data_IF_133243598631
#
_entry.id   IF_133243598631
#
_cell.length_a   1.000
_cell.length_b   1.000
_cell.length_c   1.000
_cell.angle_alpha   90.00
_cell.angle_beta   90.00
_cell.angle_gamma   90.00
#
_symmetry.space_group_name_H-M   'P 1'
#
loop_
_entity.id
_entity.type
_entity.pdbx_description
1 polymer ?
#
# COMPACT_ATOMS: atom_id res chain seq x y z
N UNK A 1 8.65 -7.41 47.23
CA UNK A 1 9.37 -8.80 45.52
C UNK A 1 9.01 -9.80 46.23
N UNK A 2 8.26 -10.61 44.70
CA UNK A 2 7.90 -11.52 45.49
C UNK A 2 9.17 -13.19 46.20
N UNK A 3 8.92 -13.53 46.94
CA UNK A 3 9.55 -14.51 47.53
C UNK A 3 10.15 -15.32 46.42
N UNK A 4 11.48 -15.71 46.17
CA UNK A 4 12.43 -16.89 45.21
C UNK A 4 11.70 -17.95 45.56
N UNK A 5 11.46 -19.05 45.66
CA UNK A 5 11.14 -20.11 46.74
C UNK A 5 11.83 -21.27 45.49
N UNK A 6 12.10 -21.32 44.37
CA UNK A 6 12.65 -22.39 43.66
C UNK A 6 14.37 -21.74 43.29
N UNK A 7 14.98 -22.51 43.67
CA UNK A 7 16.47 -23.18 43.57
C UNK A 7 16.46 -24.00 42.50
N UNK A 8 17.06 -24.13 41.14
CA UNK A 8 17.52 -24.83 40.28
C UNK A 8 18.75 -24.54 39.69
N UNK A 9 19.78 -25.69 39.02
CA UNK A 9 20.63 -25.89 38.39
C UNK A 9 21.08 -25.49 36.86
N UNK A 10 21.28 -24.54 36.21
CA UNK A 10 20.89 -24.98 34.77
C UNK A 10 22.20 -25.07 34.21
N UNK A 11 22.57 -25.52 33.34
CA UNK A 11 23.79 -25.35 32.58
C UNK A 11 23.51 -24.71 30.69
N UNK A 12 24.04 -23.90 30.60
CA UNK A 12 24.03 -23.28 29.72
C UNK A 12 25.79 -22.84 28.43
N UNK A 13 24.96 -22.47 27.64
CA UNK A 13 26.45 -21.90 26.46
C UNK A 13 26.86 -20.46 26.69
N UNK A 14 28.58 -20.58 26.74
CA UNK A 14 29.28 -19.51 26.94
C UNK A 14 28.20 -18.50 26.27
N UNK A 15 27.97 -18.35 25.16
CA UNK A 15 27.29 -17.13 24.83
C UNK A 15 25.87 -16.81 25.44
N UNK A 16 25.05 -18.18 26.06
CA UNK A 16 24.09 -17.08 26.99
C UNK A 16 24.50 -16.75 28.14
N UNK A 17 25.94 -17.28 28.45
CA UNK A 17 26.76 -16.83 29.59
C UNK A 17 26.81 -15.58 29.40
N UNK A 18 27.29 -15.14 28.91
CA UNK A 18 28.10 -13.69 28.18
C UNK A 18 26.63 -12.40 27.70
N UNK A 19 25.46 -13.16 27.48
CA UNK A 19 24.56 -12.12 27.62
C UNK A 19 24.10 -12.09 28.94
N UNK A 20 23.28 -13.02 29.29
CA UNK A 20 23.30 -12.48 30.85
C UNK A 20 23.98 -11.96 31.65
N UNK A 21 25.28 -12.06 31.37
CA UNK A 21 26.42 -11.51 32.60
C UNK A 21 26.70 -10.04 32.27
N UNK A 22 26.30 -9.33 30.67
CA UNK A 22 25.73 -8.43 30.51
C UNK A 22 24.68 -7.43 30.81
N UNK A 23 23.60 -8.09 31.51
CA UNK A 23 22.66 -7.26 31.94
C UNK A 23 21.97 -6.90 32.88
N UNK A 24 21.24 -6.22 33.30
CA UNK A 24 21.28 -5.10 34.20
C UNK A 24 21.02 -6.15 35.52
N UNK A 25 21.38 -6.15 36.87
CA UNK A 25 21.05 -6.78 37.93
C UNK A 25 22.31 -7.01 39.05
N UNK A 26 22.13 -7.58 40.25
CA UNK A 26 23.16 -7.73 40.94
C UNK A 26 23.15 -9.63 41.09
N UNK A 27 24.41 -9.99 40.50
CA UNK A 27 24.72 -11.57 40.73
C UNK A 27 23.43 -11.81 39.07
N UNK A 28 24.24 -13.54 39.12
CA UNK A 28 23.66 -14.13 37.93
C UNK A 28 22.30 -14.45 38.23
N UNK A 29 22.05 -14.91 39.05
CA UNK A 29 20.16 -15.15 39.24
C UNK A 29 19.32 -13.77 39.08
N UNK A 30 19.50 -12.78 39.31
CA UNK A 30 18.71 -11.91 39.30
C UNK A 30 18.94 -11.32 37.68
N UNK A 31 19.94 -10.86 37.06
CA UNK A 31 20.04 -10.86 35.07
C UNK A 31 19.86 -11.84 34.95
N UNK A 32 19.82 -12.67 35.16
CA UNK A 32 18.84 -14.06 34.20
C UNK A 32 17.35 -13.83 34.52
N UNK A 33 16.91 -13.55 35.48
CA UNK A 33 15.48 -13.26 35.48
C UNK A 33 14.88 -12.09 34.79
N UNK A 34 15.75 -10.75 34.91
CA UNK A 34 15.45 -9.61 34.84
C UNK A 34 15.34 -9.83 33.13
N UNK A 35 16.69 -10.72 32.48
CA UNK A 35 16.79 -10.92 30.93
C UNK A 35 15.00 -11.55 30.71
N UNK A 36 15.09 -12.93 31.06
CA UNK A 36 14.00 -13.44 30.74
C UNK A 36 12.51 -12.06 30.49
N UNK A 37 12.25 -11.93 32.07
CA UNK A 37 11.06 -10.46 32.28
C UNK A 37 11.05 -9.49 30.91
N UNK A 38 12.20 -9.07 30.90
CA UNK A 38 12.47 -8.16 29.38
C UNK A 38 11.68 -8.56 28.03
N UNK A 39 12.54 -10.09 28.16
CA UNK A 39 11.97 -10.53 26.78
C UNK A 39 10.90 -11.24 26.59
N UNK A 40 9.90 -11.47 27.45
CA UNK A 40 8.54 -11.45 27.53
C UNK A 40 7.91 -10.09 27.33
N UNK A 41 7.82 -9.09 28.28
CA UNK A 41 7.53 -7.98 27.81
C UNK A 41 8.18 -7.10 26.83
N UNK A 42 8.73 -7.16 26.25
CA UNK A 42 9.31 -7.28 24.81
C UNK A 42 8.43 -7.69 23.68
N UNK A 43 8.16 -8.97 23.48
CA UNK A 43 7.58 -9.76 22.91
C UNK A 43 6.12 -9.37 22.90
N UNK A 44 5.71 -9.16 23.72
CA UNK A 44 4.12 -9.01 23.39
C UNK A 44 4.19 -7.73 23.27
N UNK A 45 5.30 -6.75 23.21
CA UNK A 45 4.95 -4.96 23.25
C UNK A 45 4.74 -5.05 21.12
N UNK A 46 6.20 -5.83 20.99
CA UNK A 46 6.40 -6.17 19.29
C UNK A 46 5.67 -6.69 18.62
N UNK A 47 5.04 -8.10 19.23
CA UNK A 47 3.48 -8.16 18.49
C UNK A 47 2.89 -7.06 18.02
N UNK A 48 1.88 -6.90 19.21
CA UNK A 48 1.43 -5.64 19.44
C UNK A 48 1.42 -4.67 18.43
N UNK A 49 2.61 -4.51 18.19
CA UNK A 49 3.17 -3.11 17.18
C UNK A 49 3.18 -3.39 15.93
N UNK A 50 3.33 -4.96 15.81
CA UNK A 50 3.22 -5.46 14.22
C UNK A 50 1.73 -5.71 13.98
N UNK A 51 1.05 -5.57 14.39
CA UNK A 51 -0.66 -6.05 14.78
C UNK A 51 -1.04 -4.22 14.14
N UNK A 52 -0.92 -3.72 15.09
CA UNK A 52 -1.00 -2.35 14.38
C UNK A 52 -0.97 -1.64 13.13
N UNK A 53 0.48 -2.09 12.95
CA UNK A 53 1.26 -1.71 11.97
C UNK A 53 0.21 -2.56 10.47
N UNK A 54 0.15 -3.86 10.67
CA UNK A 54 -0.45 -4.79 9.94
C UNK A 54 -1.97 -3.86 9.54
N UNK A 55 -2.48 -3.86 10.51
CA UNK A 55 -3.73 -2.78 10.29
C UNK A 55 -3.76 -1.67 9.46
N UNK A 56 -2.52 -0.35 9.88
CA UNK A 56 -2.66 0.38 9.16
C UNK A 56 -2.01 0.41 7.45
N UNK A 57 -1.38 -0.80 7.55
CA UNK A 57 -0.77 -1.25 5.69
C UNK A 57 -2.40 -1.38 5.15
N UNK A 58 -3.07 -2.42 5.90
CA UNK A 58 -4.24 -3.06 5.27
C UNK A 58 -5.15 -1.41 4.77
N UNK A 59 -5.00 -0.10 5.51
CA UNK A 59 -6.11 0.70 5.39
C UNK A 59 -5.30 1.48 4.29
N UNK A 60 -4.38 1.60 4.14
CA UNK A 60 -3.81 2.20 3.13
C UNK A 60 -3.81 1.55 1.96
N UNK A 61 -3.48 0.44 2.00
CA UNK A 61 -3.67 -0.02 0.79
C UNK A 61 -5.42 -0.37 0.08
N UNK A 62 -6.33 -0.17 1.29
CA UNK A 62 -8.11 0.20 0.54
C UNK A 62 -7.93 1.70 -0.40
N UNK A 63 -7.21 2.33 0.28
CA UNK A 63 -6.85 4.06 -0.03
C UNK A 63 -6.34 3.65 -1.45
N UNK A 64 -5.13 3.05 -1.58
CA UNK A 64 -4.47 3.19 -2.61
C UNK A 64 -6.06 2.26 -4.24
N UNK A 65 -6.04 1.37 -3.99
CA UNK A 65 -7.16 0.37 -4.30
C UNK A 65 -8.32 1.38 -5.02
N UNK A 66 -8.98 2.33 -3.73
CA UNK A 66 -10.26 3.23 -4.49
C UNK A 66 -9.39 4.59 -5.58
N UNK A 67 -8.27 4.83 -5.29
CA UNK A 67 -7.59 5.94 -5.93
C UNK A 67 -7.61 5.20 -7.60
N UNK A 68 -7.10 3.74 -7.49
CA UNK A 68 -6.81 3.00 -9.03
C UNK A 68 -7.86 2.89 -9.80
N UNK A 69 -8.91 2.74 -8.81
CA UNK A 69 -10.53 2.32 -9.29
C UNK A 69 -10.73 3.48 -9.92
N UNK A 70 -10.34 4.71 -9.50
CA UNK A 70 -10.91 6.15 -9.82
C UNK A 70 -9.96 6.43 -10.65
N UNK A 71 -8.68 6.40 -11.00
CA UNK A 71 -8.11 6.89 -12.04
C UNK A 71 -8.33 5.55 -13.44
N UNK A 72 -9.16 4.30 -12.95
CA UNK A 72 -9.41 3.59 -14.00
C UNK A 72 -10.35 4.50 -15.06
N UNK A 73 -11.39 4.96 -14.21
CA UNK A 73 -12.92 5.22 -14.75
C UNK A 73 -12.31 6.44 -15.39
N UNK A 74 -11.36 7.53 -14.63
CA UNK A 74 -10.88 8.84 -15.56
C UNK A 74 -10.04 8.08 -17.00
N UNK A 75 -9.54 7.44 -16.85
CA UNK A 75 -9.24 6.44 -18.46
C UNK A 75 -10.00 6.16 -19.35
N UNK A 76 -11.27 5.69 -18.71
CA UNK A 76 -12.22 5.38 -19.46
C UNK A 76 -13.28 6.23 -19.79
N UNK A 77 -13.26 7.27 -19.55
CA UNK A 77 -13.89 8.81 -19.42
C UNK A 77 -13.11 9.65 -20.46
N UNK A 78 -11.56 9.37 -20.81
CA UNK A 78 -11.00 9.88 -21.71
C UNK A 78 -10.64 9.03 -23.16
N UNK A 79 -10.81 7.98 -22.68
CA UNK A 79 -11.05 7.56 -24.08
C UNK A 79 -12.52 7.36 -24.71
N UNK A 80 -13.11 7.62 -24.03
CA UNK A 80 -14.61 8.30 -24.56
C UNK A 80 -14.65 9.49 -25.26
N UNK A 81 -14.46 10.44 -24.54
CA UNK A 81 -14.12 11.92 -24.96
C UNK A 81 -13.19 11.75 -26.13
N UNK A 82 -12.24 11.16 -26.21
CA UNK A 82 -11.31 11.03 -27.80
C UNK A 82 -12.01 10.30 -28.97
N UNK A 83 -13.03 9.30 -29.01
CA UNK A 83 -14.15 8.80 -29.46
C UNK A 83 -15.12 9.53 -30.63
N UNK A 84 -15.85 10.84 -29.31
CA UNK A 84 -16.60 11.67 -29.01
C UNK A 84 -15.82 12.94 -30.37
N UNK A 85 -14.67 13.28 -30.02
CA UNK A 85 -13.92 13.65 -30.82
C UNK A 85 -13.62 13.92 -32.02
N UNK A 86 -13.17 12.42 -32.49
CA UNK A 86 -13.36 11.67 -33.67
C UNK A 86 -14.56 11.83 -34.56
N UNK A 87 -15.69 11.68 -33.84
CA UNK A 87 -17.30 11.14 -34.11
C UNK A 87 -17.22 12.96 -34.61
N UNK A 88 -17.05 13.93 -34.05
CA UNK A 88 -17.43 15.34 -34.23
C UNK A 88 -16.65 16.06 -35.37
N UNK A 89 -15.21 15.35 -35.46
CA UNK A 89 -14.39 16.15 -36.86
C UNK A 89 -14.73 15.07 -38.23
N UNK A 90 -15.04 14.17 -38.10
CA UNK A 90 -15.61 13.07 -39.39
C UNK A 90 -16.92 13.65 -39.55
N UNK A 91 -17.67 14.01 -38.80
CA UNK A 91 -19.28 14.77 -38.93
C UNK A 91 -19.14 16.20 -39.55
N UNK A 92 -17.89 16.80 -39.27
CA UNK A 92 -17.56 18.16 -39.51
C UNK A 92 -16.84 18.48 -40.83
N UNK A 93 -16.08 16.99 -41.42
CA UNK A 93 -15.88 16.85 -42.88
C UNK A 93 -16.92 16.52 -43.65
N UNK A 94 -17.66 15.61 -43.56
CA UNK A 94 -19.06 15.37 -44.44
C UNK A 94 -20.08 16.52 -44.14
N UNK A 95 -19.86 17.52 -43.43
CA UNK A 95 -20.74 18.64 -43.60
C UNK A 95 -20.10 20.02 -44.85
N UNK A 96 -18.61 19.61 -44.36
CA UNK A 96 -17.88 20.58 -45.15
C UNK A 96 -18.22 19.89 -46.67
N UNK A 97 -18.03 18.33 -47.35
CA UNK A 97 -18.05 18.17 -48.45
C UNK A 97 -19.61 18.43 -48.82
N UNK A 98 -20.88 17.54 -47.86
CA UNK A 98 -22.21 18.29 -48.44
C UNK A 98 -22.11 19.61 -49.26
N UNK A 99 -21.81 20.80 -48.68
CA UNK A 99 -21.89 22.40 -48.36
C UNK A 99 -20.83 22.03 -49.98
N UNK A 100 -19.82 22.06 -50.42
CA UNK A 100 -18.87 22.45 -51.69
C UNK A 100 -20.03 21.49 -52.63
N UNK A 101 -20.53 20.23 -52.51
CA UNK A 101 -21.28 19.75 -53.56
C UNK A 101 -22.69 20.57 -53.82
N UNK A 102 -23.65 21.47 -52.85
CA UNK A 102 -24.34 22.14 -53.04
C UNK A 102 -24.03 23.72 -53.67
N UNK A 103 -22.70 24.01 -54.14
CA UNK A 103 -22.32 25.35 -54.39
C UNK A 103 -21.74 24.45 -56.06
N UNK A 104 -21.45 23.55 -56.32
CA UNK A 104 -21.34 23.09 -57.42
C UNK A 104 -22.64 23.25 -58.54
N UNK A 105 -22.78 24.47 -58.98
CA UNK A 105 -23.98 24.78 -59.81
C UNK A 105 -24.20 23.65 -61.09
N UNK A 106 -25.32 23.06 -61.29
CA UNK A 106 -25.42 22.04 -62.87
C UNK A 106 -25.62 23.24 -63.40
N UNK A 107 -23.90 22.97 -64.48
CA UNK A 107 -23.48 23.52 -65.91
C UNK A 107 -24.61 23.04 -66.74
N UNK A 108 -26.05 23.75 -66.69
CA UNK A 108 -27.04 23.62 -67.57
C UNK A 108 -26.63 23.97 -69.05
N UNK A 109 -26.73 22.33 -69.72
CA UNK A 109 -26.32 22.68 -71.27
C UNK A 109 -27.23 23.43 -71.63
N UNK A 110 -27.05 24.64 -72.10
CA UNK A 110 -27.36 24.91 -73.67
C UNK A 110 -26.98 26.28 -74.13
N UNK A 111 -26.41 26.30 -75.19
CA UNK A 111 -25.97 27.65 -76.15
C UNK A 111 -27.55 28.47 -76.43
#
# INVERSE_FOLDING_TARGET
MAKKTNMKSVRLSDQVMDYVINFEGEGFNQKFENLVLFCMEQEESKKQRITLLDQQIARQYKKLYALQQLSSKIGDVRRALTHLEWRTNDLSGLLDELLEDKDADPKLPFS
#
